data_IF_598156065901
#
_entry.id   IF_598156065901
#
_cell.length_a   1.000
_cell.length_b   1.000
_cell.length_c   1.000
_cell.angle_alpha   90.00
_cell.angle_beta   90.00
_cell.angle_gamma   90.00
#
_symmetry.space_group_name_H-M   'P 1'
#
loop_
_entity.id
_entity.type
_entity.pdbx_description
1 polymer ?
#
# COMPACT_ATOMS: atom_id res chain seq x y z
N UNK A 1 34.53 -50.54 -10.15
CA UNK A 1 33.74 -49.43 -9.18
C UNK A 1 32.94 -48.87 -10.53
N UNK A 2 31.74 -49.70 -10.64
CA UNK A 2 30.49 -49.06 -11.30
C UNK A 2 29.72 -48.08 -10.96
N UNK A 3 29.57 -46.87 -11.54
CA UNK A 3 28.82 -45.66 -11.31
C UNK A 3 27.50 -45.98 -11.81
N UNK A 4 26.41 -46.06 -11.23
CA UNK A 4 25.04 -46.43 -11.49
C UNK A 4 25.01 -44.86 -11.91
N UNK A 5 24.47 -45.38 -13.23
CA UNK A 5 23.66 -43.86 -14.00
C UNK A 5 22.22 -44.26 -13.07
N UNK A 6 22.16 -43.20 -12.74
CA UNK A 6 20.69 -42.86 -12.35
C UNK A 6 19.70 -42.68 -13.59
N UNK A 7 18.55 -43.48 -13.27
CA UNK A 7 17.80 -43.83 -14.23
C UNK A 7 16.97 -42.36 -14.54
N UNK A 8 17.58 -41.79 -16.22
CA UNK A 8 17.10 -40.41 -16.67
C UNK A 8 15.45 -40.23 -16.41
N UNK A 9 14.62 -41.49 -16.29
CA UNK A 9 12.87 -40.84 -16.22
C UNK A 9 12.99 -40.52 -14.67
N UNK A 10 13.12 -40.77 -13.53
CA UNK A 10 13.56 -40.60 -12.42
C UNK A 10 13.65 -38.89 -12.39
N UNK A 11 15.16 -38.51 -12.63
CA UNK A 11 15.77 -37.12 -12.56
C UNK A 11 14.75 -36.17 -13.55
N UNK A 12 14.59 -36.98 -14.56
CA UNK A 12 13.14 -36.02 -15.44
C UNK A 12 12.15 -35.55 -14.18
N UNK A 13 11.72 -36.88 -13.94
CA UNK A 13 10.28 -36.72 -13.11
C UNK A 13 10.25 -35.66 -11.56
N UNK A 14 11.93 -35.61 -11.10
CA UNK A 14 12.13 -35.05 -10.25
C UNK A 14 12.22 -33.66 -10.54
N UNK A 15 12.40 -33.48 -11.59
CA UNK A 15 12.85 -31.92 -12.41
C UNK A 15 11.57 -31.61 -12.90
N UNK A 16 10.73 -31.87 -13.42
CA UNK A 16 9.04 -31.57 -13.45
C UNK A 16 8.70 -31.20 -12.41
N UNK A 17 8.75 -31.94 -11.01
CA UNK A 17 8.08 -31.53 -9.84
C UNK A 17 8.41 -30.38 -9.25
N UNK A 18 9.97 -29.93 -9.35
CA UNK A 18 10.26 -28.90 -8.93
C UNK A 18 9.81 -27.86 -9.43
N UNK A 19 9.96 -27.86 -11.02
CA UNK A 19 9.68 -26.37 -11.56
C UNK A 19 8.22 -26.45 -11.50
N UNK A 20 6.94 -27.58 -11.06
CA UNK A 20 5.91 -27.17 -11.28
C UNK A 20 5.48 -26.86 -9.79
N UNK A 21 6.33 -27.07 -8.78
CA UNK A 21 6.36 -26.74 -7.18
C UNK A 21 6.59 -24.86 -7.07
N UNK A 22 7.86 -25.13 -7.80
CA UNK A 22 8.45 -23.46 -7.99
C UNK A 22 7.31 -22.15 -8.93
N UNK A 23 6.78 -22.60 -9.73
CA UNK A 23 5.59 -22.55 -10.65
C UNK A 23 4.43 -22.09 -9.30
N UNK A 24 3.96 -23.09 -9.06
CA UNK A 24 2.96 -22.56 -7.96
C UNK A 24 2.99 -22.28 -6.32
N UNK A 25 4.38 -21.89 -6.25
CA UNK A 25 5.23 -20.69 -5.33
C UNK A 25 5.40 -19.45 -5.76
N UNK A 26 5.68 -19.20 -6.90
CA UNK A 26 5.13 -17.78 -7.74
C UNK A 26 4.03 -17.19 -7.74
N UNK A 27 3.04 -18.23 -8.09
CA UNK A 27 1.62 -17.55 -8.47
C UNK A 27 1.31 -17.82 -7.05
N UNK A 28 1.13 -18.47 -5.58
CA UNK A 28 0.80 -17.93 -4.84
C UNK A 28 1.36 -16.87 -4.00
N UNK A 29 2.95 -16.44 -4.37
CA UNK A 29 3.31 -15.31 -3.81
C UNK A 29 2.44 -14.05 -4.39
N UNK A 30 2.32 -14.28 -5.95
CA UNK A 30 1.89 -12.72 -6.89
C UNK A 30 0.28 -12.63 -6.08
N UNK A 31 -0.40 -14.15 -5.76
CA UNK A 31 -2.14 -13.73 -5.40
C UNK A 31 -1.76 -13.14 -3.81
N UNK A 32 -0.93 -13.43 -2.87
CA UNK A 32 -1.02 -12.84 -1.88
C UNK A 32 -0.31 -11.65 -1.65
N UNK A 33 -0.15 -10.96 -2.46
CA UNK A 33 0.68 -9.45 -2.97
C UNK A 33 -0.25 -8.84 -3.78
N UNK A 34 -1.18 -9.17 -4.93
CA UNK A 34 -2.09 -9.01 -5.27
C UNK A 34 -3.25 -8.81 -4.24
N UNK A 35 -3.58 -9.78 -3.30
CA UNK A 35 -4.10 -9.45 -2.12
C UNK A 35 -4.30 -8.65 -1.05
N UNK A 36 -2.76 -8.23 -0.62
CA UNK A 36 -2.51 -7.18 0.10
C UNK A 36 -2.84 -5.86 0.01
N UNK A 37 -3.13 -5.53 -1.44
CA UNK A 37 -2.71 -4.94 -2.09
C UNK A 37 -4.17 -4.14 -2.67
N UNK A 38 -5.17 -5.36 -2.79
CA UNK A 38 -6.45 -5.35 -3.81
C UNK A 38 -7.31 -5.90 -2.93
N UNK A 39 -7.82 -4.93 -1.90
CA UNK A 39 -8.42 -5.73 -0.66
C UNK A 39 -9.82 -6.55 -1.44
N UNK A 40 -10.06 -7.57 -0.43
CA UNK A 40 -11.34 -8.54 -1.38
C UNK A 40 -12.52 -7.80 -1.16
N UNK A 41 -12.91 -6.61 -0.62
CA UNK A 41 -13.86 -6.15 -0.88
C UNK A 41 -13.83 -4.50 -0.84
N UNK A 42 -12.90 -4.37 -1.84
CA UNK A 42 -13.81 -2.93 -1.98
C UNK A 42 -15.43 -2.63 -1.80
N UNK A 43 -15.40 -1.63 -0.84
CA UNK A 43 -16.86 -1.88 -0.07
C UNK A 43 -17.68 -0.82 -1.11
N UNK A 44 -18.88 -1.82 -1.62
CA UNK A 44 -19.72 -1.65 -2.27
C UNK A 44 -20.60 -0.30 -2.02
N UNK A 45 -20.68 0.01 -0.82
CA UNK A 45 -21.53 1.13 -0.17
C UNK A 45 -20.82 2.24 0.65
N UNK A 46 -19.28 2.19 0.77
CA UNK A 46 -18.31 3.09 1.67
C UNK A 46 -17.73 3.09 1.04
N UNK A 47 -17.02 4.54 0.41
CA UNK A 47 -16.05 5.49 0.13
C UNK A 47 -15.65 6.46 0.25
N UNK A 48 -14.63 6.50 0.93
CA UNK A 48 -13.74 7.98 1.10
C UNK A 48 -13.38 8.28 0.05
N UNK A 49 -13.38 9.68 -0.33
CA UNK A 49 -12.72 10.36 -0.62
C UNK A 49 -11.23 10.87 -0.74
N UNK A 50 -10.74 10.62 -1.63
CA UNK A 50 -9.44 11.10 -1.60
C UNK A 50 -9.41 11.93 -2.43
N UNK A 51 -9.36 13.39 -2.13
CA UNK A 51 -9.29 14.90 -2.83
C UNK A 51 -8.65 14.98 -3.92
N UNK A 52 -7.39 14.32 -3.45
CA UNK A 52 -5.97 14.57 -4.13
C UNK A 52 -4.43 14.11 -3.56
N UNK A 53 -3.47 13.90 -4.33
CA UNK A 53 -2.24 13.94 -4.02
C UNK A 53 -1.39 15.38 -4.38
N UNK A 54 -0.24 15.53 -3.29
CA UNK A 54 -0.17 17.22 -3.76
C UNK A 54 1.08 17.47 -3.35
N UNK A 55 2.02 18.04 -3.78
CA UNK A 55 3.14 18.89 -2.83
C UNK A 55 3.01 19.25 -1.59
N UNK A 56 3.78 18.93 -0.88
CA UNK A 56 3.47 19.05 1.14
C UNK A 56 4.77 20.08 1.26
N UNK A 57 4.40 21.30 1.76
CA UNK A 57 5.62 21.95 2.53
C UNK A 57 5.84 21.66 3.99
N UNK A 58 6.43 20.98 4.69
CA UNK A 58 6.47 20.76 5.76
C UNK A 58 6.55 21.68 6.78
N UNK A 59 7.81 22.95 6.77
CA UNK A 59 7.93 24.08 7.16
C UNK A 59 6.25 24.97 7.29
N UNK A 60 5.34 25.12 6.08
CA UNK A 60 4.40 25.50 6.29
C UNK A 60 3.04 24.74 6.64
N UNK A 61 2.99 23.57 6.61
CA UNK A 61 2.25 22.20 6.82
C UNK A 61 0.94 22.82 6.37
N UNK A 62 1.12 22.86 4.71
CA UNK A 62 0.33 22.62 3.84
C UNK A 62 0.87 22.09 2.23
N UNK A 63 -0.43 21.88 1.23
CA UNK A 63 -0.53 21.54 0.47
C UNK A 63 0.10 22.59 -0.73
N UNK A 64 0.49 22.06 -2.21
CA UNK A 64 0.78 23.43 -2.74
C UNK A 64 0.81 22.46 -4.55
N UNK A 65 -0.05 23.37 -5.27
CA UNK A 65 0.22 23.08 -6.99
C UNK A 65 -1.13 22.16 -7.23
N UNK A 66 -1.26 20.85 -7.93
CA UNK A 66 -2.45 20.66 -8.72
C UNK A 66 -2.02 18.97 -8.40
N UNK A 67 -3.15 18.24 -8.00
CA UNK A 67 -3.25 16.94 -8.09
C UNK A 67 -2.52 16.06 -9.31
N UNK A 68 -1.57 15.19 -8.96
CA UNK A 68 -0.60 14.48 -9.45
C UNK A 68 -0.23 12.97 -8.66
N UNK A 69 0.11 12.11 -9.93
CA UNK A 69 0.52 11.19 -9.32
C UNK A 69 2.21 10.80 -9.48
N UNK A 70 3.09 11.66 -10.14
CA UNK A 70 4.77 11.88 -9.66
C UNK A 70 5.26 12.80 -9.08
N UNK A 71 6.35 12.39 -8.44
CA UNK A 71 6.90 13.31 -7.70
C UNK A 71 8.56 13.03 -7.73
N UNK A 72 9.37 13.80 -7.49
CA UNK A 72 10.78 14.13 -7.46
C UNK A 72 10.97 12.86 -5.54
N UNK A 73 12.41 12.35 -5.92
CA UNK A 73 12.79 11.90 -4.47
C UNK A 73 12.94 12.53 -3.38
N UNK A 74 13.16 13.94 -3.70
CA UNK A 74 13.48 15.17 -2.75
C UNK A 74 11.72 15.80 -2.75
N UNK A 75 10.96 15.62 -2.81
CA UNK A 75 9.89 16.71 -2.48
C UNK A 75 9.09 15.59 -1.43
N UNK A 76 8.86 16.04 -0.84
CA UNK A 76 7.54 16.13 -0.14
C UNK A 76 5.88 15.87 -0.54
N UNK A 77 5.43 14.83 -0.58
CA UNK A 77 3.90 14.72 -0.67
C UNK A 77 2.92 14.23 0.67
N UNK A 78 1.49 14.77 0.10
CA UNK A 78 0.42 14.37 0.91
C UNK A 78 -0.59 14.22 0.64
N UNK A 79 -1.60 13.08 0.76
CA UNK A 79 -3.06 12.76 0.34
C UNK A 79 -3.89 13.81 1.04
N UNK A 80 -4.75 14.52 0.58
CA UNK A 80 -5.76 14.99 1.28
C UNK A 80 -7.09 14.16 0.89
N UNK A 81 -7.28 14.00 2.68
CA UNK A 81 -8.74 13.52 2.66
C UNK A 81 -9.98 14.23 2.86
N UNK A 82 -11.01 13.90 2.39
CA UNK A 82 -12.50 14.26 2.95
C UNK A 82 -13.22 13.45 3.33
N UNK A 83 -13.50 13.45 4.91
CA UNK A 83 -13.79 12.37 5.54
C UNK A 83 -15.39 12.65 6.06
N UNK A 84 -16.10 14.15 5.32
CA UNK A 84 -17.46 13.99 5.09
C UNK A 84 -18.32 12.90 4.79
N UNK A 85 -18.15 12.21 4.04
CA UNK A 85 -19.01 11.50 3.61
C UNK A 85 -18.96 9.91 4.35
N UNK A 86 -18.33 9.44 5.33
CA UNK A 86 -18.20 8.33 5.78
C UNK A 86 -19.67 8.39 7.28
N UNK A 87 -19.73 7.57 7.82
CA UNK A 87 -20.31 7.12 8.93
C UNK A 87 -19.55 7.62 10.37
N UNK A 88 -20.02 8.09 11.38
CA UNK A 88 -19.39 8.31 12.28
C UNK A 88 -19.51 6.97 13.48
N UNK A 89 -19.93 5.58 13.03
CA UNK A 89 -19.97 4.33 13.33
C UNK A 89 -18.88 3.41 13.32
N UNK A 90 -17.66 3.53 11.90
CA UNK A 90 -17.15 3.26 12.07
C UNK A 90 -15.54 3.38 12.32
N UNK A 91 -14.82 2.61 12.82
CA UNK A 91 -13.33 3.15 12.91
C UNK A 91 -12.78 2.88 11.24
N UNK A 92 -11.59 4.10 11.00
CA UNK A 92 -11.18 3.80 10.02
C UNK A 92 -9.45 4.62 10.00
N UNK A 93 -8.28 4.36 9.34
CA UNK A 93 -7.09 4.50 9.31
C UNK A 93 -7.07 5.41 7.88
N UNK A 94 -5.78 6.20 7.54
CA UNK A 94 -5.01 6.77 6.53
C UNK A 94 -3.70 6.15 6.50
N UNK A 95 -3.54 5.32 5.91
CA UNK A 95 -2.49 4.92 5.44
C UNK A 95 -1.28 4.97 4.12
N UNK A 96 0.27 5.71 4.37
CA UNK A 96 0.94 4.86 2.63
C UNK A 96 1.74 3.79 3.10
N UNK A 97 1.80 3.71 2.10
CA UNK A 97 2.63 2.58 2.23
C UNK A 97 4.26 2.77 0.82
N UNK A 98 5.68 2.21 0.96
CA UNK A 98 6.28 2.52 0.25
C UNK A 98 6.10 1.70 -0.81
N UNK A 99 7.10 1.37 -1.88
CA UNK A 99 7.31 0.00 -2.90
C UNK A 99 7.95 -1.19 -1.85
N UNK A 100 8.28 -1.16 -0.59
CA UNK A 100 8.51 -1.67 -0.39
C UNK A 100 7.98 -2.95 0.97
N UNK A 101 6.28 -2.14 0.66
CA UNK A 101 5.36 -2.34 1.53
C UNK A 101 5.38 -1.93 3.42
N UNK A 102 6.09 -0.76 3.43
CA UNK A 102 6.72 -0.05 4.32
C UNK A 102 5.26 0.85 4.72
N UNK A 103 4.65 1.20 6.19
CA UNK A 103 4.15 2.37 6.18
C UNK A 103 4.97 3.55 6.28
N UNK A 104 4.73 4.48 5.91
CA UNK A 104 5.90 5.63 5.36
C UNK A 104 4.62 6.87 6.12
N UNK A 105 3.85 6.80 6.61
CA UNK A 105 3.38 7.69 6.98
C UNK A 105 1.45 7.37 7.41
N UNK A 106 0.45 7.86 8.72
CA UNK A 106 -0.40 7.39 8.92
C UNK A 106 -1.02 8.66 9.63
N UNK A 107 -2.55 8.23 9.39
CA UNK A 107 -3.86 9.11 10.10
C UNK A 107 -4.42 8.14 11.00
N UNK A 108 -4.93 8.47 12.20
CA UNK A 108 -6.06 7.03 12.62
C UNK A 108 -4.85 6.56 13.73
N UNK A 109 -5.15 5.34 14.16
CA UNK A 109 -6.83 5.13 13.77
C UNK A 109 -7.89 5.76 14.57
N UNK A 110 -9.39 6.23 14.10
CA UNK A 110 -10.24 6.81 14.48
C UNK A 110 -11.16 6.90 13.91
N UNK A 111 -12.65 7.36 14.70
CA UNK A 111 -13.62 7.97 13.59
C UNK A 111 -13.87 8.90 12.86
N UNK A 112 -14.35 9.02 11.56
CA UNK A 112 -14.30 10.26 10.81
C UNK A 112 -14.37 11.81 11.30
N UNK A 113 -15.73 11.56 12.22
CA UNK A 113 -15.31 12.95 13.21
C UNK A 113 -14.51 13.48 13.86
N UNK A 114 -13.58 12.57 14.43
CA UNK A 114 -12.35 12.82 15.10
C UNK A 114 -11.56 12.94 13.54
N UNK A 115 -11.12 12.41 13.09
CA UNK A 115 -10.24 12.80 11.95
C UNK A 115 -10.81 14.18 11.08
N UNK A 116 -11.63 14.75 11.14
CA UNK A 116 -12.10 15.63 10.33
C UNK A 116 -11.04 16.63 10.02
N UNK A 117 -10.17 17.51 11.47
CA UNK A 117 -9.50 18.02 10.77
C UNK A 117 -8.09 17.79 11.10
N UNK A 118 -7.72 16.61 10.35
CA UNK A 118 -6.49 16.05 9.92
C UNK A 118 -7.37 15.12 8.54
N UNK A 119 -6.92 16.22 7.36
CA UNK A 119 -7.38 15.86 6.44
C UNK A 119 -6.11 15.79 5.87
N UNK A 120 -4.69 16.32 5.67
CA UNK A 120 -3.60 15.67 5.57
C UNK A 120 -2.60 14.68 5.66
N UNK A 121 -2.37 14.00 5.08
CA UNK A 121 -1.51 12.69 5.57
C UNK A 121 -0.49 12.79 4.80
N UNK A 122 0.42 12.70 5.32
CA UNK A 122 2.24 12.97 4.62
C UNK A 122 2.86 11.52 4.70
N UNK A 123 3.49 11.33 3.57
CA UNK A 123 4.32 10.36 3.25
C UNK A 123 5.33 11.03 3.47
N UNK A 124 6.26 10.45 4.45
CA UNK A 124 7.47 10.30 5.03
C UNK A 124 8.53 9.49 4.30
N UNK A 125 9.48 10.41 4.71
CA UNK A 125 10.93 9.38 3.56
C UNK A 125 11.45 8.40 4.89
N UNK A 126 11.75 7.42 4.62
CA UNK A 126 12.25 6.09 5.26
C UNK A 126 12.87 6.42 6.56
N UNK A 127 12.85 5.99 7.59
CA UNK A 127 13.82 6.55 9.19
C UNK A 127 15.42 6.33 8.84
N UNK A 128 16.01 7.48 8.33
CA UNK A 128 17.06 7.65 8.55
C UNK A 128 17.83 7.95 7.00
N UNK A 129 16.70 7.86 5.95
CA UNK A 129 16.82 8.58 4.99
C UNK A 129 16.11 10.21 4.61
N UNK A 130 17.36 10.70 4.02
CA UNK A 130 16.99 12.00 3.56
C UNK A 130 15.75 12.79 2.41
N UNK A 131 15.52 11.39 1.79
CA UNK A 131 15.00 11.67 0.42
C UNK A 131 14.06 10.42 0.30
N UNK A 132 12.38 9.87 -0.21
CA UNK A 132 11.89 8.76 -0.79
C UNK A 132 12.91 7.44 -1.59
N UNK A 133 12.30 6.73 -1.31
CA UNK A 133 12.54 5.48 -2.42
C UNK A 133 12.53 5.88 -3.63
N UNK A 134 12.30 5.46 -4.86
CA UNK A 134 12.06 5.80 -6.39
C UNK A 134 11.49 4.65 -5.99
N UNK A 135 10.13 4.77 -6.56
CA UNK A 135 9.44 3.28 -6.82
C UNK A 135 7.75 3.79 -6.50
N UNK A 136 6.81 2.77 -6.64
CA UNK A 136 5.58 3.04 -6.28
C UNK A 136 5.25 3.07 -4.86
N UNK A 137 4.34 4.31 -4.60
CA UNK A 137 3.71 4.55 -3.31
C UNK A 137 2.55 3.86 -3.32
N UNK A 138 1.32 4.18 -2.16
CA UNK A 138 0.13 3.62 -2.10
C UNK A 138 -0.83 4.00 -0.73
N UNK A 139 -1.51 4.89 -1.31
CA UNK A 139 -2.36 5.51 -0.01
C UNK A 139 -3.68 4.82 0.24
N UNK A 140 -3.85 4.22 1.30
CA UNK A 140 -4.90 3.67 1.38
C UNK A 140 -6.12 4.38 2.23
N UNK A 141 -7.30 4.10 2.61
CA UNK A 141 -8.20 4.74 3.48
C UNK A 141 -8.88 3.69 3.61
N UNK A 142 -8.32 2.68 5.16
CA UNK A 142 -8.70 1.27 5.46
C UNK A 142 -9.71 1.67 6.18
N UNK A 143 -10.85 0.64 6.72
CA UNK A 143 -11.94 0.75 7.49
C UNK A 143 -11.43 -0.70 8.47
N UNK A 144 -11.48 -1.00 10.06
CA UNK A 144 -10.52 -1.74 10.79
C UNK A 144 -12.35 -2.26 11.55
N UNK A 145 -12.15 -3.37 12.27
CA UNK A 145 -12.81 -4.10 12.76
C UNK A 145 -12.40 -3.37 14.51
N UNK A 146 -13.23 -4.23 14.96
CA UNK A 146 -12.91 -3.33 17.04
C UNK A 146 -11.74 -4.22 17.20
N UNK A 147 -10.63 -5.00 16.94
CA UNK A 147 -9.61 -5.68 16.62
C UNK A 147 -8.20 -4.07 16.40
N UNK A 148 -8.68 -3.38 15.80
CA UNK A 148 -7.78 -2.40 15.01
C UNK A 148 -7.30 -2.97 13.73
N UNK A 149 -8.08 -4.48 13.07
CA UNK A 149 -7.04 -5.05 11.94
C UNK A 149 -7.79 -4.66 10.60
N UNK A 150 -7.16 -3.99 9.37
CA UNK A 150 -8.20 -3.98 8.21
C UNK A 150 -9.06 -5.30 8.07
N UNK A 151 -10.00 -4.54 7.26
CA UNK A 151 -11.16 -5.32 7.19
C UNK A 151 -11.44 -5.02 5.38
N UNK A 152 -11.18 -3.76 5.27
CA UNK A 152 -11.44 -3.09 3.95
C UNK A 152 -10.92 -1.95 3.73
N UNK A 153 -10.78 -1.76 2.48
CA UNK A 153 -10.40 -0.29 1.95
C UNK A 153 -11.39 0.30 0.62
N UNK A 154 -11.63 1.31 1.81
CA UNK A 154 -12.45 2.33 1.55
C UNK A 154 -11.91 3.53 0.23
N UNK A 155 -10.73 3.92 0.21
CA UNK A 155 -10.86 5.00 -0.76
C UNK A 155 -8.56 4.34 -0.74
N UNK A 156 -8.49 4.48 -2.11
CA UNK A 156 -7.08 4.15 -2.44
C UNK A 156 -6.77 5.13 -3.65
N UNK A 157 -5.32 5.58 -3.29
CA UNK A 157 -4.13 6.33 -4.62
C UNK A 157 -3.24 5.66 -4.67
N UNK A 158 -2.71 6.06 -5.86
CA UNK A 158 -1.35 5.53 -6.12
C UNK A 158 -0.37 6.46 -6.83
N UNK A 159 0.39 7.10 -6.76
CA UNK A 159 1.83 7.73 -7.05
C UNK A 159 3.16 7.10 -7.08
N UNK A 160 4.15 7.83 -7.86
CA UNK A 160 5.22 7.33 -8.43
C UNK A 160 6.34 8.24 -7.46
N UNK A 161 7.47 8.01 -7.19
CA UNK A 161 8.65 8.46 -6.91
C UNK A 161 9.44 8.35 -7.91
N UNK A 162 9.87 9.33 -8.76
CA UNK A 162 10.95 9.46 -9.89
C UNK A 162 12.21 8.75 -9.11
N UNK A 163 13.40 7.99 -10.29
CA UNK A 163 14.46 7.93 -9.92
C UNK A 163 15.73 9.08 -9.33
#
# INVERSE_FOLDING_TARGET
MSVGAGDPVRTLYRTLLAYGAFGILILVAGVAEYVHFEPFTTSATLHAKVVGVYAYDPAGKQTSGADRERFARNEDFAAVVDWSGLPDNITVEAVWFDSFENIVGSVGPGTPSRLRDQTIVTAEAPKGLKYHLPGQYIFAIERLDNGGRPVEVIGRRVVYVER
#
